data_IF_518380153315
#
_entry.id   IF_518380153315
#
_cell.length_a   1.000
_cell.length_b   1.000
_cell.length_c   1.000
_cell.angle_alpha   90.00
_cell.angle_beta   90.00
_cell.angle_gamma   90.00
#
_symmetry.space_group_name_H-M   'P 1'
#
loop_
_entity.id
_entity.type
_entity.pdbx_description
1 polymer ?
#
# COMPACT_ATOMS: atom_id res chain seq x y z
N UNK A 1 -5.55 21.63 -25.94
CA UNK A 1 -5.90 21.80 -24.68
C UNK A 1 -5.03 20.51 -24.08
N UNK A 2 -3.74 20.57 -23.04
CA UNK A 2 -3.06 19.92 -22.32
C UNK A 2 -4.05 18.99 -21.26
N UNK A 3 -4.05 17.60 -21.06
CA UNK A 3 -4.74 16.85 -20.48
C UNK A 3 -4.48 17.10 -19.14
N UNK A 4 -5.10 17.58 -18.32
CA UNK A 4 -4.85 17.60 -16.57
C UNK A 4 -5.33 16.59 -15.87
N UNK A 5 -4.16 15.47 -15.19
CA UNK A 5 -4.58 14.32 -14.71
C UNK A 5 -4.45 15.64 -12.66
N UNK A 6 -5.15 15.31 -11.86
CA UNK A 6 -5.15 15.38 -10.89
C UNK A 6 -5.31 14.29 -9.60
N UNK A 7 -3.93 13.77 -9.17
CA UNK A 7 -3.65 12.74 -7.99
C UNK A 7 -4.22 13.38 -7.02
N UNK A 8 -5.19 12.65 -5.63
CA UNK A 8 -5.64 13.26 -4.45
C UNK A 8 -5.39 12.23 -3.45
N UNK A 9 -4.49 12.51 -2.84
CA UNK A 9 -3.85 11.65 -1.31
C UNK A 9 -3.69 12.03 -0.60
N UNK A 10 -3.56 11.02 0.19
CA UNK A 10 -3.95 11.48 1.61
C UNK A 10 -2.68 11.54 2.35
N UNK A 11 -1.60 11.78 1.45
CA UNK A 11 0.02 12.33 2.26
C UNK A 11 0.86 12.67 1.07
N UNK A 12 1.87 13.29 1.37
CA UNK A 12 2.74 13.69 0.52
C UNK A 12 3.79 12.75 0.34
N UNK A 13 3.86 12.15 1.51
CA UNK A 13 5.04 10.74 1.58
C UNK A 13 4.48 9.28 1.12
N UNK A 14 3.33 9.56 1.17
CA UNK A 14 2.41 8.40 0.37
C UNK A 14 2.66 8.33 -1.37
N UNK A 15 2.24 9.59 -1.75
CA UNK A 15 2.16 9.81 -2.91
C UNK A 15 3.32 9.20 -3.55
N UNK A 16 4.61 9.90 -3.31
CA UNK A 16 6.24 9.90 -3.24
C UNK A 16 6.43 8.26 -3.02
N UNK A 17 6.06 7.34 -2.20
CA UNK A 17 6.16 6.28 -2.21
C UNK A 17 5.49 5.09 -2.82
N UNK A 18 4.26 5.52 -3.48
CA UNK A 18 3.40 4.56 -4.35
C UNK A 18 2.88 5.10 -5.26
N UNK A 19 2.49 6.78 -5.48
CA UNK A 19 2.03 6.83 -6.75
C UNK A 19 3.43 7.91 -7.10
N UNK A 20 4.43 8.41 -7.35
CA UNK A 20 5.41 9.23 -8.01
C UNK A 20 5.85 8.41 -9.23
N UNK A 21 5.90 7.16 -9.36
CA UNK A 21 6.44 6.19 -10.78
C UNK A 21 5.21 6.63 -11.86
N UNK A 22 3.72 5.96 -11.37
CA UNK A 22 3.02 6.80 -11.83
C UNK A 22 2.91 7.79 -12.68
N UNK A 23 2.50 8.57 -12.12
CA UNK A 23 2.66 10.23 -12.07
C UNK A 23 3.81 10.65 -13.16
N UNK A 24 5.16 10.08 -12.98
CA UNK A 24 6.08 10.41 -13.96
C UNK A 24 5.97 10.11 -15.23
N UNK A 25 5.30 8.67 -15.72
CA UNK A 25 4.39 7.77 -16.58
C UNK A 25 3.80 8.60 -17.15
N UNK A 26 2.32 9.07 -16.30
CA UNK A 26 1.54 9.86 -16.73
C UNK A 26 2.26 11.16 -17.58
N UNK A 27 3.19 12.25 -16.70
CA UNK A 27 3.34 13.03 -17.35
C UNK A 27 4.75 12.86 -18.50
N UNK A 28 5.26 11.59 -18.83
CA UNK A 28 6.24 11.10 -19.74
C UNK A 28 4.56 11.11 -21.26
N UNK A 29 3.49 10.32 -20.92
CA UNK A 29 2.50 10.45 -21.77
C UNK A 29 1.97 11.20 -22.19
N UNK A 30 2.08 12.46 -21.67
CA UNK A 30 1.56 14.16 -22.49
C UNK A 30 0.66 14.73 -21.32
N UNK A 31 0.58 14.25 -20.20
CA UNK A 31 -0.39 15.13 -19.11
C UNK A 31 0.40 15.81 -18.33
N UNK A 32 -0.54 17.04 -18.19
CA UNK A 32 -0.31 18.04 -17.59
C UNK A 32 -0.62 17.20 -15.80
N UNK A 33 0.53 17.04 -14.74
CA UNK A 33 0.13 16.25 -14.05
C UNK A 33 0.62 17.58 -12.59
N UNK A 34 -0.76 17.62 -11.36
CA UNK A 34 -1.33 17.70 -10.93
C UNK A 34 -1.35 16.85 -9.64
N UNK A 35 -0.83 17.44 -8.31
CA UNK A 35 -0.85 16.39 -6.90
C UNK A 35 -1.68 17.38 -5.71
N UNK A 36 -2.23 16.65 -5.30
CA UNK A 36 -3.51 17.18 -3.92
C UNK A 36 -3.32 16.34 -2.73
N UNK A 37 -2.25 16.99 -1.67
CA UNK A 37 -1.97 16.35 -0.42
C UNK A 37 -2.55 17.40 0.57
N UNK A 38 -2.93 16.57 2.23
CA UNK A 38 -2.79 17.47 3.08
C UNK A 38 -1.18 18.55 2.87
N UNK A 39 -1.05 19.16 3.57
CA UNK A 39 0.12 19.96 4.41
C UNK A 39 0.97 18.81 4.90
N UNK A 40 2.69 19.03 4.98
CA UNK A 40 3.01 18.18 5.50
C UNK A 40 4.89 18.73 4.51
N UNK A 41 5.83 17.41 5.32
CA UNK A 41 7.46 18.11 4.75
C UNK A 41 7.84 17.74 3.73
N UNK A 42 7.09 16.72 2.95
CA UNK A 42 7.48 15.76 1.79
C UNK A 42 6.72 16.89 0.71
N UNK A 43 5.94 17.71 0.91
CA UNK A 43 5.79 18.53 -0.16
C UNK A 43 6.59 18.88 -0.86
N UNK A 44 7.63 19.48 -0.48
CA UNK A 44 8.67 20.59 -1.04
C UNK A 44 9.43 19.63 -2.36
N UNK A 45 9.57 17.83 -2.14
CA UNK A 45 10.29 16.98 -2.67
C UNK A 45 8.85 16.86 -3.78
N UNK A 46 7.51 16.72 -3.66
CA UNK A 46 6.58 16.65 -4.65
C UNK A 46 6.76 17.94 -5.56
N UNK A 47 7.13 19.26 -5.42
CA UNK A 47 7.45 19.68 -6.04
C UNK A 47 8.37 19.72 -6.83
N UNK A 48 9.93 19.46 -6.56
CA UNK A 48 11.13 19.17 -7.39
C UNK A 48 10.71 18.19 -8.01
N UNK A 49 10.12 17.47 -8.21
CA UNK A 49 9.84 16.40 -9.44
C UNK A 49 9.02 17.47 -10.71
N UNK A 50 9.00 18.49 -10.34
CA UNK A 50 8.33 19.39 -11.58
C UNK A 50 6.77 19.28 -11.22
N UNK A 51 6.13 18.92 -10.17
CA UNK A 51 4.20 18.80 -10.26
C UNK A 51 3.81 19.98 -9.57
N UNK A 52 2.72 20.22 -10.40
CA UNK A 52 2.07 21.61 -9.49
C UNK A 52 1.10 20.90 -8.01
N UNK A 53 1.69 21.43 -6.77
CA UNK A 53 1.13 21.08 -5.79
C UNK A 53 -0.51 21.77 -4.91
N UNK A 54 -1.19 21.23 -4.78
CA UNK A 54 -2.25 21.87 -4.11
C UNK A 54 -2.56 21.38 -2.83
N UNK A 55 -2.32 22.45 -1.64
CA UNK A 55 -3.20 21.84 -0.23
C UNK A 55 -4.51 21.19 -0.30
N UNK A 56 -5.03 20.69 -0.02
CA UNK A 56 -6.41 20.51 0.43
C UNK A 56 -6.42 19.89 2.61
N UNK A 57 -7.13 20.18 2.86
CA UNK A 57 -7.56 20.02 4.34
C UNK A 57 -7.87 18.59 4.50
N UNK A 58 -7.16 17.78 5.19
CA UNK A 58 -8.16 16.44 4.83
C UNK A 58 -7.34 15.74 6.97
N UNK A 59 -8.31 15.51 7.22
CA UNK A 59 -8.26 15.00 8.78
C UNK A 59 -8.50 13.66 8.78
N UNK A 60 -6.55 12.93 9.09
CA UNK A 60 -6.61 11.09 8.64
C UNK A 60 -7.41 11.01 10.41
N UNK A 61 -7.43 11.71 11.19
CA UNK A 61 -8.28 10.87 12.14
C UNK A 61 -9.14 11.68 12.64
N UNK A 62 -9.87 12.94 12.01
CA UNK A 62 -11.04 13.38 12.72
C UNK A 62 -12.44 12.89 11.62
N UNK A 63 -12.71 12.42 12.47
CA UNK A 63 -14.59 12.39 11.87
C UNK A 63 -15.64 13.17 12.19
N UNK A 64 -14.74 14.76 12.97
CA UNK A 64 -15.99 15.49 13.16
C UNK A 64 -16.72 16.10 11.86
N UNK A 65 -17.67 16.29 11.76
CA UNK A 65 -18.69 16.49 10.48
C UNK A 65 -17.78 18.29 9.69
N UNK A 66 -17.73 18.82 10.49
CA UNK A 66 -17.30 19.94 9.90
C UNK A 66 -15.95 20.06 9.42
N UNK A 67 -15.29 19.51 9.45
CA UNK A 67 -13.85 18.50 9.52
C UNK A 67 -14.04 18.36 7.72
N UNK A 68 -14.69 16.98 7.32
CA UNK A 68 -15.16 16.04 6.45
C UNK A 68 -16.20 17.41 5.25
N UNK A 69 -16.68 18.24 5.93
CA UNK A 69 -17.39 19.01 4.66
C UNK A 69 -16.47 19.99 4.52
N UNK A 70 -15.67 20.51 4.93
CA UNK A 70 -14.17 21.38 4.62
C UNK A 70 -13.40 20.55 3.81
N UNK A 71 -13.06 19.20 4.39
CA UNK A 71 -12.85 18.78 2.83
C UNK A 71 -13.27 18.60 1.76
N UNK A 72 -14.53 18.52 1.69
CA UNK A 72 -15.57 18.55 0.30
C UNK A 72 -15.00 19.41 -0.57
N UNK A 73 -15.84 21.06 0.49
CA UNK A 73 -15.60 21.64 -0.36
C UNK A 73 -14.35 22.57 -0.63
N UNK A 74 -12.92 21.84 -0.29
CA UNK A 74 -11.61 22.54 -0.84
C UNK A 74 -11.65 21.73 -2.13
N UNK A 75 -11.85 19.99 -2.58
CA UNK A 75 -11.35 19.60 -3.07
C UNK A 75 -12.63 19.84 -4.42
N UNK A 76 -14.39 20.24 -3.80
CA UNK A 76 -15.12 20.86 -5.52
C UNK A 76 -14.53 22.32 -5.26
N UNK A 77 -13.99 23.18 -4.62
CA UNK A 77 -13.29 24.45 -5.13
C UNK A 77 -11.97 23.89 -5.70
N UNK A 78 -11.06 23.02 -5.72
CA UNK A 78 -9.89 23.11 -6.15
C UNK A 78 -10.47 22.52 -8.20
N UNK A 79 -11.17 21.65 -7.37
CA UNK A 79 -11.99 20.88 -9.36
C UNK A 79 -12.38 22.11 -9.95
N UNK A 80 -13.27 22.84 -9.38
CA UNK A 80 -14.16 24.25 -10.13
C UNK A 80 -12.86 24.74 -11.20
N UNK A 81 -12.14 25.22 -10.37
CA UNK A 81 -10.54 26.30 -11.00
C UNK A 81 -9.70 25.45 -12.01
N UNK A 82 -9.28 24.06 -11.35
CA UNK A 82 -8.25 23.30 -11.84
C UNK A 82 -8.85 22.75 -13.05
N UNK A 83 -10.38 22.56 -13.38
CA UNK A 83 -10.74 21.65 -14.13
C UNK A 83 -9.90 20.73 -14.66
N UNK A 84 -9.58 19.48 -14.03
CA UNK A 84 -8.70 18.35 -14.00
C UNK A 84 -9.61 17.59 -15.57
N UNK A 85 -9.07 17.24 -16.29
CA UNK A 85 -8.88 15.86 -17.46
C UNK A 85 -9.80 14.79 -16.84
N UNK A 86 -8.88 14.62 -15.98
CA UNK A 86 -9.18 13.11 -15.20
C UNK A 86 -8.49 13.21 -13.84
N UNK A 87 -9.30 12.90 -12.73
CA UNK A 87 -8.90 12.94 -11.25
C UNK A 87 -8.53 11.47 -11.15
N UNK A 88 -7.60 10.99 -10.23
CA UNK A 88 -6.80 9.70 -9.43
C UNK A 88 -6.81 9.74 -7.74
N UNK A 89 -8.20 9.46 -7.43
CA UNK A 89 -8.44 9.17 -5.79
C UNK A 89 -7.98 8.16 -4.82
N UNK A 90 -6.89 8.27 -4.49
CA UNK A 90 -6.01 7.30 -3.65
C UNK A 90 -6.52 7.14 -1.57
N UNK A 91 -6.83 6.01 -1.49
CA UNK A 91 -7.19 6.03 0.01
C UNK A 91 -8.81 6.58 0.28
N UNK A 92 -9.69 5.86 1.28
CA UNK A 92 -10.78 5.69 1.01
C UNK A 92 -11.63 6.97 0.94
N UNK A 93 -11.08 7.95 2.12
CA UNK A 93 -11.64 9.41 2.45
C UNK A 93 -11.33 10.26 0.78
N UNK A 94 -9.90 9.84 0.09
CA UNK A 94 -10.06 10.56 -1.12
C UNK A 94 -10.76 10.35 -1.91
N UNK A 95 -11.14 9.12 -1.94
CA UNK A 95 -12.01 8.14 -2.86
C UNK A 95 -13.92 9.09 -2.71
N UNK A 96 -13.97 8.94 -1.31
CA UNK A 96 -15.04 9.10 -1.38
C UNK A 96 -15.58 10.76 -1.35
N UNK A 97 -14.96 11.77 -0.81
CA UNK A 97 -15.18 13.07 -0.97
C UNK A 97 -14.91 13.39 -2.24
N UNK A 98 -13.16 13.08 -2.83
CA UNK A 98 -13.30 13.20 -4.20
C UNK A 98 -14.04 13.07 -5.70
N UNK A 99 -14.80 12.32 -5.27
CA UNK A 99 -15.74 11.67 -5.97
C UNK A 99 -16.91 12.01 -6.30
N UNK A 100 -17.41 12.64 -4.54
CA UNK A 100 -18.35 13.51 -5.07
C UNK A 100 -18.34 15.01 -5.27
N UNK A 101 -17.26 15.13 -5.19
CA UNK A 101 -16.55 16.49 -5.84
C UNK A 101 -17.21 16.52 -7.36
N UNK A 102 -15.93 15.65 -7.70
CA UNK A 102 -15.63 15.59 -9.17
C UNK A 102 -17.10 15.15 -9.94
N UNK A 103 -18.21 14.60 -9.54
CA UNK A 103 -19.28 14.17 -9.60
C UNK A 103 -20.10 15.49 -9.88
N UNK A 104 -20.30 16.50 -8.87
CA UNK A 104 -20.90 17.32 -9.13
C UNK A 104 -20.01 18.94 -9.56
N UNK A 105 -19.08 18.73 -10.02
CA UNK A 105 -17.93 19.70 -10.93
C UNK A 105 -17.86 18.88 -12.38
N UNK A 106 -18.28 17.95 -12.97
CA UNK A 106 -18.54 17.69 -13.86
C UNK A 106 -17.12 17.31 -14.43
N UNK A 107 -15.98 16.62 -13.85
CA UNK A 107 -14.66 16.35 -14.38
C UNK A 107 -15.09 15.24 -14.83
N UNK A 108 -14.73 14.52 -15.85
CA UNK A 108 -14.88 14.01 -16.79
C UNK A 108 -14.51 12.62 -17.01
N UNK A 109 -13.34 11.85 -16.07
CA UNK A 109 -12.64 10.61 -15.96
C UNK A 109 -12.50 10.41 -14.45
N UNK A 110 -12.82 9.68 -13.88
CA UNK A 110 -12.99 9.51 -12.15
C UNK A 110 -12.50 7.98 -12.26
N UNK A 111 -10.99 8.28 -11.38
CA UNK A 111 -10.24 6.87 -10.82
C UNK A 111 -10.34 6.71 -9.89
N UNK A 112 -10.62 6.03 -8.82
CA UNK A 112 -10.44 5.65 -7.59
C UNK A 112 -9.38 4.58 -7.38
N UNK A 113 -8.70 4.67 -6.48
CA UNK A 113 -7.58 3.44 -5.63
C UNK A 113 -8.32 3.25 -4.45
N UNK A 114 -8.77 2.11 -4.36
CA UNK A 114 -8.66 1.83 -2.78
C UNK A 114 -7.75 0.68 -2.53
N UNK A 115 -6.80 1.26 -1.28
CA UNK A 115 -5.15 0.81 -1.14
C UNK A 115 -5.39 0.10 -0.06
N UNK A 116 -6.56 -0.74 -0.03
CA UNK A 116 -7.21 -1.68 1.46
C UNK A 116 -8.20 -0.79 2.02
N UNK A 117 -9.48 -1.70 3.02
CA UNK A 117 -10.01 -1.32 3.75
C UNK A 117 -9.95 -0.39 5.51
N UNK A 118 -8.85 -1.39 4.90
CA UNK A 118 -8.27 -0.68 6.65
C UNK A 118 -8.93 -0.96 7.79
N UNK A 119 -8.79 -0.02 8.99
CA UNK A 119 -9.00 -0.43 10.43
C UNK A 119 -10.95 -0.53 10.51
N UNK A 120 -11.33 0.20 9.29
CA UNK A 120 -12.82 0.30 9.92
C UNK A 120 -13.73 -0.99 9.35
N UNK A 121 -13.29 -1.51 8.57
CA UNK A 121 -13.20 -3.37 7.80
C UNK A 121 -12.33 -4.60 9.05
N UNK A 122 -11.23 -4.24 9.90
CA UNK A 122 -11.03 -5.27 10.73
C UNK A 122 -11.50 -4.87 12.20
N UNK A 123 -12.73 -4.17 12.18
CA UNK A 123 -14.26 -4.34 13.57
C UNK A 123 -14.62 -5.77 13.28
N UNK A 124 -14.68 -6.29 14.72
CA UNK A 124 -15.17 -7.53 15.00
C UNK A 124 -16.03 -6.85 15.91
N UNK A 125 -17.69 -8.12 15.71
CA UNK A 125 -18.84 -7.76 16.60
C UNK A 125 -19.82 -6.64 15.45
N UNK A 126 -21.35 -6.81 16.18
CA UNK A 126 -22.44 -5.80 15.99
C UNK A 126 -22.20 -4.45 15.56
N UNK A 127 -21.09 -4.21 16.49
CA UNK A 127 -20.84 -2.33 16.46
C UNK A 127 -19.99 -2.31 14.92
N UNK A 128 -19.26 -3.49 14.72
CA UNK A 128 -17.97 -3.02 13.61
C UNK A 128 -18.75 -3.34 12.35
N UNK A 129 -19.59 -4.50 12.40
CA UNK A 129 -20.84 -4.80 11.13
C UNK A 129 -21.71 -3.60 10.88
N UNK A 130 -21.86 -3.05 11.64
CA UNK A 130 -22.85 -1.70 11.56
C UNK A 130 -22.21 -0.52 10.69
N UNK A 131 -20.92 -0.07 11.43
CA UNK A 131 -20.00 0.87 10.99
C UNK A 131 -19.67 0.57 9.62
N UNK A 132 -19.42 -0.91 9.62
CA UNK A 132 -19.13 -1.25 8.04
C UNK A 132 -20.23 -0.72 6.59
N UNK A 133 -21.18 -1.50 7.19
CA UNK A 133 -22.86 -1.41 6.52
C UNK A 133 -22.85 0.37 6.63
N UNK A 134 -22.81 0.89 7.75
CA UNK A 134 -23.03 2.41 7.29
C UNK A 134 -22.07 3.11 5.96
N UNK A 135 -20.90 2.86 6.07
CA UNK A 135 -19.56 3.37 5.56
C UNK A 135 -20.43 2.78 4.12
N UNK A 136 -20.18 1.80 3.94
CA UNK A 136 -20.90 1.09 2.57
C UNK A 136 -22.11 2.18 2.02
N UNK A 137 -22.82 2.24 2.70
CA UNK A 137 -24.07 3.01 2.46
C UNK A 137 -23.97 4.34 2.22
N UNK A 138 -22.66 4.98 2.64
CA UNK A 138 -22.67 6.22 2.00
C UNK A 138 -21.86 6.05 0.78
N UNK A 139 -21.04 5.01 0.76
CA UNK A 139 -20.00 4.97 -0.72
C UNK A 139 -21.16 4.71 -2.08
N UNK A 140 -22.07 4.09 -1.66
CA UNK A 140 -22.89 3.23 -2.69
C UNK A 140 -23.47 4.69 -3.63
N UNK A 141 -23.85 5.57 -3.09
CA UNK A 141 -24.46 6.66 -3.99
C UNK A 141 -23.27 7.73 -4.89
N UNK A 142 -22.17 7.66 -4.40
CA UNK A 142 -20.78 8.09 -4.86
C UNK A 142 -20.52 7.73 -5.88
N UNK A 143 -19.97 6.07 -6.10
CA UNK A 143 -19.13 5.43 -6.21
C UNK A 143 -19.86 4.47 -7.56
N UNK A 144 -21.16 4.31 -7.38
CA UNK A 144 -22.01 3.51 -8.19
C UNK A 144 -22.34 4.26 -9.72
N UNK A 145 -21.88 5.41 -9.79
CA UNK A 145 -22.30 6.06 -11.35
C UNK A 145 -21.67 5.58 -12.32
N UNK A 146 -22.12 6.00 -13.40
CA UNK A 146 -21.46 5.80 -14.62
C UNK A 146 -19.72 6.74 -15.28
N UNK A 147 -19.12 6.31 -15.66
CA UNK A 147 -17.83 7.15 -16.12
C UNK A 147 -16.89 6.84 -14.57
N UNK A 148 -17.15 5.71 -13.62
CA UNK A 148 -16.22 5.81 -12.96
C UNK A 148 -15.39 4.39 -12.70
N UNK A 149 -14.00 4.16 -12.64
CA UNK A 149 -13.56 3.20 -12.65
C UNK A 149 -12.52 3.13 -10.96
N UNK A 150 -12.78 1.89 -10.25
CA UNK A 150 -12.09 1.86 -9.27
C UNK A 150 -11.11 1.01 -8.95
N UNK A 151 -10.35 1.33 -8.55
CA UNK A 151 -8.65 0.31 -8.86
C UNK A 151 -8.64 -0.56 -7.53
N UNK A 152 -8.66 -2.25 -7.69
CA UNK A 152 -8.62 -2.43 -6.28
C UNK A 152 -7.40 -3.46 -6.37
N UNK A 153 -6.89 -3.43 -4.85
CA UNK A 153 -5.36 -3.65 -4.84
C UNK A 153 -5.77 -5.44 -4.79
N UNK A 154 -6.48 -6.21 -4.11
CA UNK A 154 -6.78 -7.54 -4.13
C UNK A 154 -8.11 -7.78 -3.96
N UNK A 155 -8.39 -9.35 -4.58
CA UNK A 155 -9.63 -9.68 -5.29
C UNK A 155 -10.58 -9.63 -3.65
N UNK A 156 -10.63 -9.42 -2.47
CA UNK A 156 -11.36 -9.66 -1.16
C UNK A 156 -12.30 -8.54 -0.96
N UNK A 157 -11.41 -7.27 -0.69
CA UNK A 157 -12.00 -5.72 -0.93
C UNK A 157 -12.84 -5.43 -2.43
N UNK A 158 -12.08 -5.93 -3.64
CA UNK A 158 -13.18 -6.08 -4.23
C UNK A 158 -14.44 -6.85 -4.26
N UNK A 159 -14.16 -7.99 -3.75
CA UNK A 159 -15.78 -8.48 -3.46
C UNK A 159 -16.70 -7.95 -2.46
N UNK A 160 -16.48 -7.30 -1.84
CA UNK A 160 -17.05 -7.11 -0.62
C UNK A 160 -17.63 -5.74 -0.97
N UNK A 161 -17.30 -5.05 -2.23
CA UNK A 161 -17.70 -3.61 -2.38
C UNK A 161 -18.70 -4.20 -3.77
N UNK A 162 -18.57 -4.99 -4.38
CA UNK A 162 -19.63 -5.74 -5.43
C UNK A 162 -20.63 -6.16 -4.49
N UNK A 163 -20.53 -7.30 -3.81
CA UNK A 163 -21.39 -7.30 -2.52
C UNK A 163 -22.46 -6.73 -1.73
N UNK A 164 -21.88 -5.80 -1.21
CA UNK A 164 -22.41 -4.66 -0.72
C UNK A 164 -22.99 -3.19 -2.11
N UNK A 165 -22.91 -3.76 -3.02
CA UNK A 165 -23.17 -2.79 -4.61
C UNK A 165 -23.40 -1.67 -4.28
N UNK A 166 -21.99 -1.58 -3.61
CA UNK A 166 -21.21 0.06 -3.92
C UNK A 166 -20.82 0.39 -5.27
N UNK A 167 -20.71 -0.37 -6.09
CA UNK A 167 -19.95 -0.47 -7.47
C UNK A 167 -20.73 -1.67 -8.16
N UNK A 168 -20.75 -1.35 -9.90
CA UNK A 168 -21.23 -2.33 -10.28
C UNK A 168 -19.85 -3.33 -10.97
N UNK A 169 -20.01 -4.42 -11.23
CA UNK A 169 -18.61 -5.42 -11.63
C UNK A 169 -18.05 -4.88 -12.78
N UNK A 170 -18.61 -4.24 -13.13
CA UNK A 170 -17.81 -3.83 -14.84
C UNK A 170 -17.35 -2.06 -14.36
N UNK A 171 -17.15 -2.07 -13.10
CA UNK A 171 -16.09 -0.48 -12.61
C UNK A 171 -15.21 -0.70 -11.87
N UNK A 172 -15.05 -2.33 -11.21
CA UNK A 172 -13.57 -2.84 -10.93
C UNK A 172 -12.68 -3.33 -11.63
N UNK A 173 -11.34 -3.18 -11.62
CA UNK A 173 -10.37 -3.21 -11.97
C UNK A 173 -8.92 -3.80 -10.74
N UNK A 174 -8.77 -4.60 -11.19
CA UNK A 174 -7.87 -5.37 -10.19
C UNK A 174 -6.15 -4.89 -10.63
N UNK A 175 -5.47 -4.04 -9.85
CA UNK A 175 -4.20 -4.02 -9.45
C UNK A 175 -3.74 -4.13 -8.18
N UNK A 176 -2.59 -5.23 -8.58
CA UNK A 176 -2.20 -5.69 -7.52
C UNK A 176 -1.18 -5.20 -6.89
N UNK A 177 -0.36 -4.01 -5.56
CA UNK A 177 -0.07 -3.46 -5.04
C UNK A 177 0.24 -2.01 -5.49
N UNK A 178 1.57 -1.00 -5.45
CA UNK A 178 1.91 -0.44 -6.09
C UNK A 178 2.98 -0.51 -6.95
N UNK A 179 3.49 -1.84 -7.20
CA UNK A 179 4.46 -2.31 -7.95
C UNK A 179 6.25 -1.71 -7.25
N UNK A 180 7.37 -2.71 -7.57
CA UNK A 180 8.42 -2.27 -7.41
C UNK A 180 9.46 -2.32 -8.39
N UNK A 181 10.07 -1.49 -8.46
CA UNK A 181 11.53 -1.31 -9.54
C UNK A 181 12.33 -2.55 -9.44
N UNK A 182 12.61 -3.54 -10.26
CA UNK A 182 12.98 -4.70 -10.12
C UNK A 182 14.72 -4.31 -10.70
N UNK A 183 15.04 -3.23 -11.06
CA UNK A 183 16.10 -2.68 -11.50
C UNK A 183 16.99 -2.41 -9.79
N UNK A 184 16.27 -2.09 -8.87
CA UNK A 184 16.32 -1.27 -7.45
C UNK A 184 16.45 -2.47 -7.00
N UNK A 185 15.70 -3.72 -6.83
CA UNK A 185 15.57 -4.90 -5.64
C UNK A 185 16.29 -5.98 -6.11
N UNK A 186 17.68 -6.26 -6.00
CA UNK A 186 18.52 -7.31 -6.74
C UNK A 186 18.34 -8.59 -6.00
N UNK A 187 18.38 -9.62 -6.51
CA UNK A 187 18.45 -10.71 -5.67
C UNK A 187 20.40 -10.79 -5.47
N UNK A 188 19.94 -10.63 -3.84
CA UNK A 188 21.31 -11.10 -3.35
C UNK A 188 21.36 -12.38 -2.53
N UNK A 189 22.82 -12.96 -2.36
CA UNK A 189 22.94 -14.14 -1.84
C UNK A 189 22.66 -14.16 -0.27
N UNK A 190 22.29 -15.07 0.87
CA UNK A 190 22.03 -14.96 1.81
C UNK A 190 23.44 -14.72 2.89
N UNK A 191 23.55 -13.45 3.46
CA UNK A 191 25.23 -13.63 4.55
C UNK A 191 25.44 -14.82 5.08
N UNK A 192 26.70 -14.87 5.09
CA UNK A 192 27.70 -16.47 5.85
C UNK A 192 27.07 -15.35 7.45
N UNK A 193 27.04 -16.12 8.30
CA UNK A 193 27.21 -16.06 9.94
C UNK A 193 25.57 -16.80 10.39
N UNK A 194 24.83 -15.84 11.38
CA UNK A 194 23.73 -15.86 12.28
C UNK A 194 22.66 -15.13 11.29
N UNK A 195 21.70 -15.71 10.86
CA UNK A 195 20.66 -15.49 10.12
C UNK A 195 19.82 -14.44 10.44
N UNK A 196 19.29 -13.62 9.66
CA UNK A 196 18.52 -12.24 10.15
C UNK A 196 16.86 -12.57 9.65
N UNK A 197 16.34 -12.76 10.77
CA UNK A 197 14.80 -12.51 10.42
C UNK A 197 14.42 -10.94 10.92
N UNK A 198 13.94 -10.36 9.91
CA UNK A 198 13.25 -8.90 9.75
C UNK A 198 12.44 -8.64 9.39
N UNK A 199 11.48 -7.95 10.16
CA UNK A 199 10.64 -7.02 10.51
C UNK A 199 10.83 -5.78 10.05
N UNK A 200 10.02 -5.16 8.64
CA UNK A 200 10.86 -4.13 8.37
C UNK A 200 9.35 -3.22 8.27
N UNK A 201 8.79 -2.35 8.81
CA UNK A 201 6.92 -1.76 8.46
C UNK A 201 7.36 -0.32 9.46
N UNK A 202 6.54 1.12 9.65
CA UNK A 202 6.35 1.70 10.83
C UNK A 202 6.24 0.35 11.92
N UNK A 203 6.49 0.89 13.04
CA UNK A 203 6.35 0.14 14.34
C UNK A 203 4.76 0.49 14.78
N UNK A 204 4.20 0.15 14.36
CA UNK A 204 2.59 0.06 14.65
C UNK A 204 1.97 -1.35 15.10
N UNK A 205 1.47 -1.40 16.27
CA UNK A 205 0.33 -2.47 17.02
C UNK A 205 0.07 -3.67 15.93
N UNK A 206 -1.16 -2.71 14.59
CA UNK A 206 -1.53 -3.30 14.16
C UNK A 206 -0.93 -4.24 12.86
N UNK A 207 0.66 -4.18 12.95
CA UNK A 207 1.71 -4.51 11.60
C UNK A 207 2.15 -5.93 12.37
N UNK A 208 1.62 -5.85 13.77
CA UNK A 208 1.99 -7.21 13.92
C UNK A 208 3.17 -7.16 14.73
N UNK A 209 4.02 -5.94 15.18
CA UNK A 209 5.47 -5.29 15.79
C UNK A 209 5.55 -6.87 17.51
N UNK A 210 4.63 -6.97 17.81
CA UNK A 210 4.22 -7.65 19.00
C UNK A 210 4.18 -8.74 18.93
N UNK A 211 3.47 -9.33 18.02
CA UNK A 211 3.61 -11.06 16.90
C UNK A 211 5.19 -11.30 16.97
N UNK A 212 5.87 -10.69 16.21
CA UNK A 212 7.34 -10.77 16.17
C UNK A 212 7.72 -11.09 17.37
N UNK A 213 8.05 -10.29 17.95
CA UNK A 213 8.96 -9.69 19.12
C UNK A 213 8.59 -11.26 20.10
N UNK A 214 6.83 -11.64 20.25
CA UNK A 214 6.33 -12.86 21.11
C UNK A 214 7.24 -13.68 19.93
N UNK A 215 7.40 -14.13 18.72
CA UNK A 215 8.55 -15.15 18.44
C UNK A 215 9.44 -15.36 18.42
N UNK A 216 10.44 -14.02 18.74
CA UNK A 216 11.73 -13.98 18.77
C UNK A 216 12.02 -14.30 20.31
N UNK A 217 11.29 -14.42 20.93
CA UNK A 217 11.37 -14.98 22.89
C UNK A 217 10.72 -16.00 22.55
N UNK A 218 10.38 -16.77 21.77
CA UNK A 218 9.55 -18.32 21.96
C UNK A 218 10.98 -19.14 21.16
N UNK A 219 11.89 -18.52 19.89
CA UNK A 219 12.86 -19.12 19.27
C UNK A 219 13.84 -19.57 20.05
N UNK A 220 14.25 -18.25 20.99
CA UNK A 220 14.94 -18.24 21.91
C UNK A 220 15.20 -19.40 22.90
N UNK A 221 14.20 -19.23 23.42
CA UNK A 221 13.67 -20.10 24.67
C UNK A 221 13.74 -21.54 24.24
N UNK A 222 13.88 -22.09 22.59
CA UNK A 222 13.92 -23.03 21.48
C UNK A 222 15.55 -23.27 21.70
N UNK A 223 16.45 -22.59 21.72
CA UNK A 223 17.74 -22.60 21.49
C UNK A 223 18.29 -21.84 19.73
N UNK A 224 16.92 -21.52 19.23
CA UNK A 224 17.34 -21.50 17.51
C UNK A 224 18.33 -20.12 17.74
N UNK A 225 19.20 -20.53 16.80
CA UNK A 225 20.55 -19.05 16.80
C UNK A 225 19.79 -18.45 15.43
N UNK A 226 19.25 -16.90 15.79
CA UNK A 226 19.01 -16.14 14.72
C UNK A 226 18.93 -14.62 15.46
N UNK A 227 19.17 -13.53 14.62
CA UNK A 227 18.98 -12.26 15.11
C UNK A 227 17.73 -11.71 14.24
N UNK A 228 17.29 -11.17 15.48
CA UNK A 228 15.64 -10.27 15.00
C UNK A 228 15.70 -9.12 15.24
N UNK A 229 15.31 -8.54 13.94
CA UNK A 229 15.59 -7.25 13.59
C UNK A 229 14.13 -6.78 13.45
N UNK A 230 13.98 -5.37 14.08
CA UNK A 230 12.97 -4.41 13.53
C UNK A 230 13.84 -3.21 12.83
N UNK A 231 13.02 -3.11 11.43
CA UNK A 231 13.58 -2.24 10.86
C UNK A 231 12.40 -0.80 10.64
N UNK A 232 12.36 0.45 11.08
CA UNK A 232 11.39 1.18 11.11
C UNK A 232 11.22 2.17 12.16
N UNK A 233 10.59 3.25 11.33
CA UNK A 233 10.58 4.49 12.91
C UNK A 233 9.05 4.10 13.32
N UNK A 234 9.19 4.86 14.76
CA UNK A 234 7.61 5.16 14.93
C UNK A 234 6.95 6.06 14.33
N UNK A 235 5.25 6.12 14.54
CA UNK A 235 4.77 7.15 14.41
C UNK A 235 3.91 8.07 15.35
N UNK A 236 4.66 8.59 16.09
CA UNK A 236 3.84 9.21 17.50
C UNK A 236 2.97 9.56 17.64
N UNK A 237 1.89 9.99 16.47
CA UNK A 237 1.36 10.80 16.17
C UNK A 237 -0.16 9.40 15.84
N UNK A 238 0.29 8.52 15.98
CA UNK A 238 -0.73 6.75 15.39
C UNK A 238 -1.03 6.81 16.90
N UNK A 239 -2.58 6.41 17.33
CA UNK A 239 -2.70 6.05 18.16
C UNK A 239 -2.16 4.31 18.61
N UNK A 240 -1.47 3.73 17.40
CA UNK A 240 -1.52 2.49 17.46
C UNK A 240 0.35 2.38 17.37
N UNK A 241 0.92 3.46 17.38
CA UNK A 241 1.84 3.20 17.55
C UNK A 241 3.07 2.40 18.67
N UNK A 242 3.58 1.82 18.65
CA UNK A 242 4.61 1.15 19.66
C UNK A 242 5.88 2.26 19.97
N UNK A 243 5.54 2.75 21.22
CA UNK A 243 6.03 3.54 21.73
C UNK A 243 7.31 3.10 21.84
N UNK A 244 8.56 4.65 21.51
CA UNK A 244 9.93 3.93 21.50
C UNK A 244 10.47 3.87 22.91
N UNK A 245 10.12 4.23 23.76
CA UNK A 245 10.75 3.57 24.92
C UNK A 245 10.71 1.88 25.38
N UNK A 246 9.42 1.45 24.30
CA UNK A 246 8.93 -0.24 24.42
C UNK A 246 10.06 -0.84 23.80
N UNK A 247 10.42 -0.46 22.41
CA UNK A 247 11.04 -1.18 21.52
C UNK A 247 12.95 -0.89 21.90
N UNK A 248 13.30 0.17 22.62
CA UNK A 248 14.38 0.61 23.46
C UNK A 248 14.67 -0.80 24.46
N UNK A 249 13.70 -0.77 25.22
CA UNK A 249 13.49 -2.37 26.33
C UNK A 249 13.57 -3.19 25.87
N UNK A 250 13.27 -3.71 24.30
CA UNK A 250 13.08 -5.05 23.87
C UNK A 250 14.37 -4.91 23.63
N UNK A 251 15.16 -3.90 22.69
CA UNK A 251 16.82 -4.27 22.55
C UNK A 251 17.53 -4.17 23.55
N UNK A 252 17.41 -3.36 24.93
CA UNK A 252 18.41 -3.81 26.10
C UNK A 252 18.55 -4.86 26.60
N UNK A 253 16.95 -5.93 26.28
CA UNK A 253 16.98 -7.26 26.86
C UNK A 253 17.68 -7.79 25.51
N UNK A 254 18.01 -7.47 24.53
CA UNK A 254 18.74 -8.52 23.71
C UNK A 254 17.71 -9.74 22.82
N UNK A 255 16.27 -8.94 22.83
CA UNK A 255 15.18 -9.90 21.80
C UNK A 255 15.50 -9.25 20.97
N UNK A 256 15.58 -8.47 20.39
CA UNK A 256 15.94 -8.23 19.12
C UNK A 256 16.45 -6.39 18.97
N UNK A 257 17.07 -6.09 17.74
CA UNK A 257 17.74 -5.16 17.39
C UNK A 257 16.78 -4.14 16.46
N UNK A 258 16.70 -2.82 17.24
CA UNK A 258 16.05 -2.05 16.34
C UNK A 258 16.98 -0.84 15.36
N UNK A 259 16.52 -0.83 14.30
CA UNK A 259 17.65 -0.34 13.61
C UNK A 259 16.88 1.72 12.66
N UNK A 260 15.76 1.26 13.51
CA UNK A 260 14.81 2.76 13.14
C UNK A 260 14.56 2.73 11.93
N UNK A 261 14.23 4.20 11.45
CA UNK A 261 14.18 4.20 10.08
C UNK A 261 15.33 4.43 9.35
N UNK A 262 14.57 3.68 8.01
CA UNK A 262 15.42 2.56 6.89
C UNK A 262 15.15 3.60 5.91
N UNK A 263 16.49 3.97 4.63
CA UNK A 263 16.11 4.74 3.04
C UNK A 263 16.45 3.50 2.33
N UNK A 264 17.88 2.48 2.80
CA UNK A 264 18.49 1.88 1.96
C UNK A 264 17.60 0.48 1.91
N UNK A 265 16.17 0.18 1.73
CA UNK A 265 15.33 -1.03 1.89
C UNK A 265 16.71 -2.08 1.02
N UNK A 266 16.59 -2.26 0.04
CA UNK A 266 17.05 -3.06 -0.87
C UNK A 266 18.29 -3.94 0.00
N UNK A 267 19.33 -3.17 0.72
CA UNK A 267 20.74 -3.29 1.43
C UNK A 267 19.73 -4.01 3.18
N UNK A 268 18.96 -3.68 3.46
CA UNK A 268 18.12 -4.40 4.51
C UNK A 268 17.89 -5.70 3.94
N UNK A 269 17.16 -6.00 3.00
CA UNK A 269 16.75 -7.18 2.44
C UNK A 269 18.15 -8.24 2.51
N UNK A 270 19.02 -7.49 1.68
CA UNK A 270 20.14 -8.32 1.28
C UNK A 270 20.64 -8.84 2.15
N UNK A 271 20.82 -8.33 3.86
CA UNK A 271 21.05 -8.71 4.89
C UNK A 271 20.16 -9.93 5.54
N UNK A 272 18.98 -9.98 5.16
CA UNK A 272 18.08 -11.05 6.25
C UNK A 272 17.97 -11.99 4.95
N UNK A 273 17.88 -13.27 5.99
CA UNK A 273 17.54 -14.79 5.82
C UNK A 273 16.04 -15.09 5.21
N UNK A 274 14.86 -13.90 5.94
CA UNK A 274 13.35 -14.19 6.20
C UNK A 274 12.95 -12.82 6.37
N UNK A 275 12.00 -12.92 5.97
CA UNK A 275 10.96 -11.52 6.23
C UNK A 275 9.92 -12.00 7.02
N UNK A 276 9.95 -11.39 7.66
CA UNK A 276 8.20 -11.78 8.33
C UNK A 276 7.56 -10.33 8.66
N UNK A 277 6.43 -10.24 8.52
CA UNK A 277 4.91 -9.27 8.52
C UNK A 277 3.96 -9.75 9.33
N UNK A 278 3.42 -9.90 10.55
CA UNK A 278 2.70 -10.78 10.82
C UNK A 278 1.16 -9.72 11.00
N UNK A 279 1.11 -8.98 9.92
CA UNK A 279 -0.29 -7.77 10.16
C UNK A 279 -1.18 -8.26 10.26
N UNK A 280 -1.84 -7.54 11.02
CA UNK A 280 -3.55 -7.61 11.75
C UNK A 280 -4.65 -6.58 10.88
N UNK A 281 -3.72 -5.98 10.02
CA UNK A 281 -4.56 -4.70 8.70
C UNK A 281 -5.02 -5.25 8.07
N UNK A 282 -6.04 -4.84 7.31
CA UNK A 282 -6.59 -4.91 5.97
C UNK A 282 -6.18 -4.11 5.01
N UNK A 283 -4.60 -4.64 4.68
CA UNK A 283 -3.73 -4.03 3.80
C UNK A 283 -4.24 -3.95 2.22
N UNK A 284 -4.21 -3.15 1.85
CA UNK A 284 -4.14 -3.35 -0.30
C UNK A 284 -3.10 -4.67 -0.67
N UNK A 285 -1.81 -4.07 -0.92
CA UNK A 285 -0.98 -5.43 -1.12
C UNK A 285 0.63 -4.54 -0.31
N UNK A 286 0.83 -5.16 0.80
CA UNK A 286 1.91 -4.55 1.59
C UNK A 286 3.05 -4.61 0.62
N UNK A 287 3.44 -3.14 0.68
CA UNK A 287 5.00 -3.22 -0.68
C UNK A 287 6.34 -3.61 0.00
N UNK A 288 6.13 -4.03 1.17
CA UNK A 288 7.16 -4.25 1.84
C UNK A 288 7.30 -5.46 1.59
N UNK A 289 6.09 -6.29 1.15
CA UNK A 289 6.31 -8.00 0.89
C UNK A 289 6.70 -8.39 -0.79
N UNK A 290 6.13 -6.86 -1.51
CA UNK A 290 6.62 -7.01 -2.85
C UNK A 290 8.20 -6.68 -2.82
N UNK A 291 8.78 -5.73 -1.98
CA UNK A 291 9.70 -5.35 -1.75
C UNK A 291 10.92 -6.67 -1.82
N UNK A 292 10.65 -7.46 -0.31
CA UNK A 292 11.06 -8.61 0.13
C UNK A 292 11.42 -9.76 -1.05
N UNK A 293 10.00 -9.85 -2.02
CA UNK A 293 10.19 -10.77 -2.83
C UNK A 293 10.76 -10.38 -3.83
N UNK A 294 10.53 -9.32 -4.08
CA UNK A 294 11.97 -9.08 -5.32
C UNK A 294 13.37 -9.05 -5.00
N UNK A 295 13.83 -9.28 -3.80
CA UNK A 295 15.02 -9.39 -3.09
C UNK A 295 15.51 -11.01 -3.09
N UNK A 296 14.35 -11.95 -3.39
CA UNK A 296 14.17 -13.13 -3.22
C UNK A 296 14.70 -13.77 -2.25
N UNK A 297 13.22 -13.05 -0.98
CA UNK A 297 13.26 -13.20 0.33
C UNK A 297 12.42 -14.04 0.50
N UNK A 298 12.47 -15.24 1.23
CA UNK A 298 10.98 -15.80 1.87
C UNK A 298 10.76 -15.10 2.54
N UNK A 299 9.05 -15.01 2.70
CA UNK A 299 8.29 -14.46 3.53
C UNK A 299 7.42 -15.28 4.92
N UNK A 300 7.38 -15.25 5.81
CA UNK A 300 6.56 -15.22 6.60
C UNK A 300 5.43 -14.17 6.70
N UNK A 301 4.16 -14.63 6.45
CA UNK A 301 3.11 -13.74 6.84
C UNK A 301 1.73 -14.15 7.29
N UNK A 302 0.82 -13.00 7.64
CA UNK A 302 -0.57 -13.65 7.86
C UNK A 302 -1.63 -14.25 7.10
N UNK A 303 -2.41 -14.61 7.18
CA UNK A 303 -3.62 -15.00 6.05
C UNK A 303 -4.76 -13.68 6.09
N UNK A 304 -4.15 -12.54 5.74
CA UNK A 304 -4.69 -11.21 5.43
C UNK A 304 -4.86 -11.08 3.45
N UNK A 305 -6.17 -10.73 3.61
CA UNK A 305 -6.24 -10.29 2.13
C UNK A 305 -5.22 -9.97 1.22
N UNK A 306 -4.59 -8.54 1.81
CA UNK A 306 -3.40 -7.99 0.75
C UNK A 306 -1.95 -8.84 1.15
N UNK A 307 -1.68 -9.45 1.60
CA UNK A 307 -0.71 -10.08 2.62
C UNK A 307 -0.56 -11.67 1.58
N UNK A 308 -2.15 -12.24 1.41
CA UNK A 308 -2.09 -13.37 0.51
C UNK A 308 -1.82 -13.03 -0.90
N UNK A 309 -2.32 -11.80 -1.42
CA UNK A 309 -1.98 -11.69 -2.46
C UNK A 309 -0.56 -11.98 -3.34
N UNK A 310 0.60 -11.24 -2.20
CA UNK A 310 2.32 -11.59 -2.67
C UNK A 310 2.92 -12.59 -1.89
N UNK A 311 1.80 -13.63 -1.11
CA UNK A 311 2.68 -14.66 -0.69
C UNK A 311 1.71 -15.94 -0.54
N UNK A 312 2.08 -16.68 -1.42
CA UNK A 312 1.31 -17.78 -2.07
C UNK A 312 2.00 -19.05 -0.78
N UNK A 313 0.80 -19.34 -0.35
CA UNK A 313 1.20 -20.34 0.44
C UNK A 313 2.40 -21.81 0.58
N UNK A 314 3.17 -22.05 1.25
CA UNK A 314 4.25 -23.02 0.41
C UNK A 314 5.22 -23.26 -0.99
N UNK A 315 4.55 -21.93 -1.66
CA UNK A 315 5.44 -21.12 -2.51
C UNK A 315 6.42 -20.43 -2.96
N UNK A 316 5.90 -19.16 -2.39
CA UNK A 316 7.12 -17.84 -2.13
C UNK A 316 6.89 -17.76 -0.77
N UNK A 317 6.68 -18.09 0.60
CA UNK A 317 6.77 -18.21 1.80
C UNK A 317 5.43 -18.85 2.66
N UNK A 318 4.96 -18.54 4.03
CA UNK A 318 4.38 -18.92 4.80
C UNK A 318 3.28 -18.60 5.25
N UNK A 319 1.93 -18.49 5.38
CA UNK A 319 1.10 -17.95 5.71
C UNK A 319 0.55 -18.58 7.28
N UNK A 320 0.82 -17.78 7.74
CA UNK A 320 0.37 -18.02 9.37
C UNK A 320 -1.25 -17.71 10.11
N UNK A 321 -2.07 -17.89 10.73
CA UNK A 321 -2.91 -17.52 11.52
C UNK A 321 -2.54 -15.93 12.30
N UNK A 322 -3.50 -15.11 12.04
CA UNK A 322 -3.95 -13.97 12.66
C UNK A 322 -3.45 -13.96 14.18
N UNK A 323 -2.74 -13.07 14.84
CA UNK A 323 -2.52 -12.91 16.49
C UNK A 323 -2.08 -14.56 16.81
N UNK A 324 -0.97 -14.95 16.21
CA UNK A 324 -0.20 -16.34 16.54
C UNK A 324 1.19 -16.02 16.35
N UNK A 325 1.57 -15.65 17.92
CA UNK A 325 3.12 -16.01 17.62
C UNK A 325 4.11 -17.01 17.66
N UNK A 326 3.29 -18.08 17.94
CA UNK A 326 3.60 -19.45 17.81
C UNK A 326 3.59 -20.16 16.55
N UNK A 327 2.74 -19.61 15.87
CA UNK A 327 2.70 -20.31 14.07
C UNK A 327 3.55 -19.12 13.82
N UNK A 328 3.62 -17.93 14.27
CA UNK A 328 4.81 -17.13 13.81
C UNK A 328 6.31 -18.16 13.67
N UNK A 329 6.34 -18.41 14.62
CA UNK A 329 8.31 -19.07 15.51
C UNK A 329 8.03 -20.49 14.92
N UNK A 330 6.85 -21.00 14.61
CA UNK A 330 7.50 -22.31 13.92
C UNK A 330 7.32 -22.09 12.18
N UNK A 331 7.21 -21.20 11.76
CA UNK A 331 7.15 -20.79 10.46
C UNK A 331 8.61 -20.09 10.08
N UNK A 332 9.17 -19.33 10.99
CA UNK A 332 10.21 -19.25 10.95
C UNK A 332 11.30 -20.01 11.28
N UNK A 333 11.43 -20.94 12.08
CA UNK A 333 11.92 -22.14 12.40
C UNK A 333 12.10 -23.12 11.08
N UNK A 334 11.29 -23.69 11.07
CA UNK A 334 10.92 -24.41 9.61
C UNK A 334 12.16 -23.46 8.47
N UNK A 335 11.98 -22.13 8.44
CA UNK A 335 12.58 -21.79 7.01
C UNK A 335 14.27 -21.70 7.46
N UNK A 336 14.56 -21.46 8.88
CA UNK A 336 16.04 -21.15 9.49
C UNK A 336 16.70 -22.83 9.31
N UNK A 337 15.68 -23.83 9.99
CA UNK A 337 16.74 -25.32 9.67
C UNK A 337 16.64 -25.69 7.97
N UNK A 338 16.27 -24.92 6.94
CA UNK A 338 15.76 -25.45 6.04
C UNK A 338 16.91 -24.42 4.93
N UNK A 339 17.61 -24.17 4.62
CA UNK A 339 17.85 -22.79 3.50
C UNK A 339 17.82 -23.55 2.47
N UNK A 340 17.89 -24.64 1.92
CA UNK A 340 17.33 -24.84 0.38
C UNK A 340 15.84 -24.50 0.34
N UNK A 341 14.84 -24.96 1.74
CA UNK A 341 13.24 -24.31 1.09
C UNK A 341 13.42 -22.83 1.00
N UNK A 342 14.82 -22.13 1.57
CA UNK A 342 14.60 -20.57 1.48
C UNK A 342 15.20 -19.80 0.15
N UNK A 343 15.83 -21.04 -0.28
CA UNK A 343 16.50 -20.45 -1.72
C UNK A 343 15.23 -20.91 -2.87
N UNK A 344 14.90 -21.78 -2.54
CA UNK A 344 13.59 -22.18 -3.90
C UNK A 344 12.17 -21.13 -3.27
N UNK A 345 11.92 -20.42 -2.45
CA UNK A 345 10.89 -20.07 -1.73
C UNK A 345 10.95 -18.18 -2.30
N UNK A 346 12.61 -17.95 -2.07
CA UNK A 346 12.85 -16.56 -2.53
C UNK A 346 13.39 -16.31 -3.90
N UNK A 347 13.33 -17.09 -4.62
CA UNK A 347 13.62 -17.36 -6.45
C UNK A 347 11.81 -17.10 -6.84
N UNK A 348 11.33 -18.25 -6.28
CA UNK A 348 9.71 -18.33 -6.64
C UNK A 348 9.14 -16.54 -6.19
N UNK A 349 9.52 -15.82 -5.09
CA UNK A 349 8.80 -14.48 -4.87
C UNK A 349 9.70 -13.74 -5.89
N UNK A 350 10.75 -13.81 -6.03
CA UNK A 350 11.13 -13.00 -7.37
C UNK A 350 10.34 -13.13 -8.31
N UNK A 351 10.14 -14.35 -8.72
CA UNK A 351 9.53 -14.84 -10.09
C UNK A 351 8.33 -14.05 -10.07
N UNK A 352 7.25 -14.63 -9.44
CA UNK A 352 6.18 -14.06 -8.55
C UNK A 352 6.08 -12.00 -9.21
N UNK A 353 6.90 -11.58 -8.46
CA UNK A 353 7.18 -10.24 -8.84
C UNK A 353 6.87 -9.57 -9.88
N UNK A 354 8.50 -10.51 -10.27
CA UNK A 354 8.35 -10.28 -12.28
C UNK A 354 7.30 -10.38 -13.23
N UNK A 355 6.13 -10.91 -13.01
CA UNK A 355 5.33 -11.32 -13.31
C UNK A 355 4.13 -10.85 -13.04
N UNK A 356 3.96 -10.34 -11.80
CA UNK A 356 2.50 -9.67 -11.42
C UNK A 356 3.06 -8.17 -10.68
N UNK A 357 3.61 -8.10 -10.07
CA UNK A 357 4.33 -7.04 -9.28
C UNK A 357 5.19 -5.72 -9.73
N UNK A 358 5.90 -6.24 -10.92
CA UNK A 358 6.41 -5.28 -11.10
C UNK A 358 6.44 -3.96 -11.77
N UNK A 359 7.05 -2.60 -11.47
CA UNK A 359 6.27 -1.28 -11.82
C UNK A 359 5.93 -0.95 -12.92
N UNK A 360 6.29 -1.46 -14.29
CA UNK A 360 6.11 -1.50 -15.39
C UNK A 360 4.84 -2.01 -15.58
N UNK A 361 4.29 -3.02 -14.99
CA UNK A 361 3.16 -3.76 -15.23
C UNK A 361 2.07 -2.60 -14.27
N UNK A 362 2.24 -2.06 -13.19
CA UNK A 362 1.26 -1.61 -12.52
C UNK A 362 0.92 -0.34 -13.49
N UNK A 363 2.03 0.38 -13.80
CA UNK A 363 2.56 1.89 -14.62
C UNK A 363 1.55 1.05 -15.84
N UNK A 364 1.83 0.65 -16.76
CA UNK A 364 0.92 0.16 -17.76
C UNK A 364 -0.60 -0.43 -17.49
N UNK A 365 -1.24 -0.71 -16.54
CA UNK A 365 -2.19 -0.97 -16.15
C UNK A 365 -2.96 0.32 -15.29
N UNK A 366 -2.68 0.89 -15.08
CA UNK A 366 -2.90 2.48 -14.69
C UNK A 366 -3.59 3.21 -15.80
N UNK A 367 -2.46 3.14 -16.37
CA UNK A 367 -2.59 4.14 -17.71
C UNK A 367 -3.09 3.40 -19.22
N UNK A 368 -3.26 2.37 -18.91
CA UNK A 368 -4.31 1.67 -19.51
C UNK A 368 -6.26 1.74 -18.84
N UNK A 369 -6.17 1.49 -17.68
CA UNK A 369 -7.43 2.36 -17.20
C UNK A 369 -7.52 4.07 -17.14
N UNK A 370 -6.63 4.58 -17.58
CA UNK A 370 -6.88 6.26 -18.04
C UNK A 370 -7.34 6.25 -19.48
N UNK A 371 -6.81 5.57 -20.21
CA UNK A 371 -6.91 5.78 -21.47
C UNK A 371 -8.60 5.08 -22.16
N UNK A 372 -8.75 3.92 -21.19
CA UNK A 372 -10.33 3.76 -21.48
C UNK A 372 -10.90 4.32 -21.10
N UNK A 373 -11.02 4.87 -19.49
CA UNK A 373 -11.98 6.36 -19.13
C UNK A 373 -11.56 7.61 -19.86
N UNK A 374 -10.78 7.74 -20.59
CA UNK A 374 -11.04 9.51 -20.91
C UNK A 374 -10.90 9.02 -22.56
N UNK A 375 -11.28 7.34 -23.37
CA UNK A 375 -11.52 7.25 -24.57
C UNK A 375 -11.60 8.52 -25.52
N UNK A 376 -12.85 9.03 -26.11
CA UNK A 376 -12.48 9.47 -27.85
C UNK A 376 -12.33 11.18 -27.10
N UNK A 377 -11.63 11.54 -25.98
CA UNK A 377 -11.11 12.49 -25.33
C UNK A 377 -9.62 12.26 -25.49
N UNK A 378 -9.16 11.36 -26.02
CA UNK A 378 -7.41 11.25 -26.21
C UNK A 378 -7.30 11.80 -27.62
N UNK A 379 -6.34 12.21 -28.05
CA UNK A 379 -6.17 12.98 -29.10
C UNK A 379 -5.63 11.42 -30.02
N UNK A 380 -5.89 10.95 -30.92
CA UNK A 380 -5.71 10.12 -32.27
C UNK A 380 -3.39 10.28 -32.28
N UNK A 381 -3.34 8.84 -31.87
CA UNK A 381 -2.66 8.51 -31.72
C UNK A 381 -1.48 8.44 -32.78
N UNK A 382 -2.45 8.61 -33.90
CA UNK A 382 -2.07 8.48 -35.44
C UNK A 382 -1.54 9.86 -35.72
N UNK A 383 -1.87 11.10 -35.06
CA UNK A 383 -1.56 12.38 -35.30
C UNK A 383 -0.39 12.92 -34.03
N UNK A 384 0.71 11.82 -33.85
CA UNK A 384 1.81 12.13 -33.42
C UNK A 384 2.81 11.91 -34.59
N UNK A 385 2.61 10.71 -34.94
CA UNK A 385 4.07 10.31 -35.96
C UNK A 385 4.28 11.65 -37.46
N UNK A 386 3.40 12.19 -37.52
CA UNK A 386 3.73 13.65 -38.41
C UNK A 386 3.96 14.93 -37.99
N UNK A 387 4.38 14.96 -37.11
CA UNK A 387 4.97 16.30 -36.27
C UNK A 387 6.16 16.05 -36.00
#
# INVERSE_FOLDING_TARGET
MSMRVLYVVNSAEFFLSHRLPIALAARDAGFEVHVATPPGPAVEEVRSHGFEHHVFPLGRKSLAPWSELRTFFALWALYRTLRPTLVHHVALKAVLYGTAAARLTGVPAIVNAVTGLGYLFCQRGLKGALLRALALLFFRPVLRASGIRVIFQNPDDQAEFEAAKVIHPGQAVLIRGSGVPMSRYLAAREPEGTPVVLFASRMLWDKGVGEFVEAARILEARGVAARFVLAGGTDEHNPKAVPSAELESWQRAGVVEWWGHRTDMPEVFAKSAVVVFPSIYREGVPKVLIEAAACARPIVTTDMPGCREIVRNGLNGLLVPNRDATAVADAVQRLLEDPALRGRMGEAGRALVQGEFALEIVIRSTLDVYREQLGALLPDPALRLSA
#
